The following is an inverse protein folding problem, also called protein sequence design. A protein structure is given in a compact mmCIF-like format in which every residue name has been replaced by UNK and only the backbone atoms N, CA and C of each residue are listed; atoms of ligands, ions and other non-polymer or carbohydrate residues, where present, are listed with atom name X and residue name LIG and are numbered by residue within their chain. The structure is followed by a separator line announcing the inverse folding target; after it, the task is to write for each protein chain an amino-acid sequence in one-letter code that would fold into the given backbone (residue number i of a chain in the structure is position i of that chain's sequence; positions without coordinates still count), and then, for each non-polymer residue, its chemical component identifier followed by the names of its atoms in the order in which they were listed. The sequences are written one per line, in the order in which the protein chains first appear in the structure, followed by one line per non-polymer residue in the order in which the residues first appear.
data_IF_807818187873
#
_entry.id   IF_807818187873
#
_cell.length_a   1.000
_cell.length_b   1.000
_cell.length_c   1.000
_cell.angle_alpha   90.00
_cell.angle_beta   90.00
_cell.angle_gamma   90.00
#
_symmetry.space_group_name_H-M   'P 1'
#
loop_
_entity.id
_entity.type
_entity.pdbx_description
1 polymer ?
#
# COMPACT_ATOMS: atom_id res chain seq x y z
N UNK A 1 37.30 21.46 44.25
CA UNK A 1 36.00 20.37 44.53
C UNK A 1 35.27 20.16 43.24
N UNK A 2 35.12 18.55 43.34
CA UNK A 2 34.31 18.18 42.44
C UNK A 2 32.87 18.95 42.66
N UNK A 3 31.94 18.81 41.72
CA UNK A 3 31.11 18.64 41.58
C UNK A 3 30.14 18.36 40.17
N UNK A 4 30.02 17.43 39.84
CA UNK A 4 29.21 16.93 38.48
C UNK A 4 27.90 17.01 38.20
N UNK A 5 27.45 17.87 36.85
CA UNK A 5 25.98 17.92 36.46
C UNK A 5 25.92 17.33 34.89
N UNK A 6 25.37 16.03 35.39
CA UNK A 6 25.54 14.63 34.64
C UNK A 6 24.36 15.62 33.75
N UNK A 7 24.01 15.59 32.26
CA UNK A 7 23.00 15.88 31.53
C UNK A 7 22.73 14.22 31.03
N UNK A 8 21.78 13.71 31.56
CA UNK A 8 21.00 12.42 31.01
C UNK A 8 20.74 12.93 29.55
N UNK A 9 21.10 12.22 28.86
CA UNK A 9 20.12 11.77 27.53
C UNK A 9 19.05 10.89 27.74
N UNK A 10 17.75 10.87 27.82
CA UNK A 10 17.29 9.71 28.32
C UNK A 10 16.60 9.65 26.30
N UNK A 11 17.37 8.35 25.59
CA UNK A 11 16.62 8.51 24.39
C UNK A 11 15.51 7.70 24.58
N UNK A 12 14.61 7.98 23.82
CA UNK A 12 13.51 7.42 23.66
C UNK A 12 13.60 6.25 23.55
N UNK A 13 12.74 4.88 23.86
CA UNK A 13 13.12 4.00 23.42
C UNK A 13 12.57 3.52 22.34
N UNK A 14 13.50 3.02 21.56
CA UNK A 14 13.32 2.55 20.22
C UNK A 14 12.45 0.89 20.43
N UNK A 15 10.92 1.01 20.43
CA UNK A 15 10.23 -0.67 20.05
C UNK A 15 10.87 -1.04 19.63
N UNK A 16 10.86 -2.15 19.89
CA UNK A 16 11.99 -3.28 19.06
C UNK A 16 10.49 -3.62 18.25
N UNK A 17 10.63 -3.13 16.85
CA UNK A 17 9.68 -3.57 15.68
C UNK A 17 10.39 -5.44 15.81
N UNK A 18 8.99 -5.85 16.10
CA UNK A 18 9.29 -7.56 15.45
C UNK A 18 9.78 -7.60 14.26
N UNK A 19 11.24 -8.23 14.45
CA UNK A 19 11.93 -8.12 13.61
C UNK A 19 12.12 -10.09 13.04
N UNK A 20 11.71 -10.06 11.62
CA UNK A 20 11.98 -11.57 11.17
C UNK A 20 11.03 -12.54 12.02
N UNK A 21 9.75 -12.73 11.08
CA UNK A 21 8.93 -14.47 10.64
C UNK A 21 7.64 -13.52 9.68
N UNK A 22 8.04 -14.79 8.86
CA UNK A 22 6.78 -14.11 7.38
C UNK A 22 6.94 -13.03 6.33
N UNK A 23 7.99 -13.44 5.48
CA UNK A 23 7.89 -13.13 4.07
C UNK A 23 6.68 -13.64 3.42
N UNK A 24 5.34 -13.84 4.15
CA UNK A 24 4.43 -14.41 2.44
C UNK A 24 4.49 -13.19 1.81
N UNK A 25 4.81 -14.16 0.66
CA UNK A 25 4.85 -13.64 -1.11
C UNK A 25 3.10 -13.13 -0.99
N UNK A 26 2.97 -11.76 -1.55
CA UNK A 26 1.56 -11.52 -2.02
C UNK A 26 0.89 -12.99 -2.79
N UNK A 27 -0.43 -12.77 -2.25
CA UNK A 27 -1.56 -13.97 -2.38
C UNK A 27 -2.20 -13.60 -3.64
N UNK A 28 -1.62 -14.72 -4.69
CA UNK A 28 -2.16 -14.08 -6.17
C UNK A 28 -3.22 -15.35 -6.29
N UNK A 29 -4.80 -14.31 -6.93
CA UNK A 29 -5.32 -14.69 -6.94
C UNK A 29 -5.91 -16.05 -8.36
N UNK A 30 -6.13 -16.80 -8.16
CA UNK A 30 -6.16 -18.32 -9.11
C UNK A 30 -6.77 -17.46 -10.60
N UNK A 31 -6.44 -17.03 -11.40
CA UNK A 31 -7.61 -16.63 -12.44
C UNK A 31 -8.62 -17.62 -12.60
N UNK A 32 -8.09 -18.51 -13.18
CA UNK A 32 -8.83 -20.39 -14.02
C UNK A 32 -9.77 -20.75 -12.67
N UNK A 33 -9.72 -20.62 -11.47
CA UNK A 33 -10.02 -20.90 -10.14
C UNK A 33 -11.03 -20.39 -9.50
N UNK A 34 -11.11 -18.95 -9.61
CA UNK A 34 -11.63 -17.62 -9.14
C UNK A 34 -13.10 -17.47 -10.07
N UNK A 35 -13.98 -17.37 -9.09
CA UNK A 35 -15.50 -16.38 -9.67
C UNK A 35 -15.18 -15.20 -8.99
N UNK A 36 -15.63 -14.03 -10.17
CA UNK A 36 -15.75 -12.97 -10.11
C UNK A 36 -17.21 -12.35 -9.87
N UNK A 37 -17.32 -11.40 -8.43
CA UNK A 37 -18.50 -11.02 -8.91
C UNK A 37 -18.64 -9.39 -8.62
N UNK A 38 -19.32 -8.61 -9.36
CA UNK A 38 -18.85 -7.26 -9.01
C UNK A 38 -19.43 -6.93 -7.15
N UNK A 39 -18.02 -5.87 -7.18
CA UNK A 39 -17.84 -5.31 -5.34
C UNK A 39 -19.22 -4.76 -5.40
N UNK A 40 -20.05 -4.92 -3.67
CA UNK A 40 -21.35 -4.04 -3.53
C UNK A 40 -20.36 -3.42 -2.33
N UNK A 41 -21.44 -2.03 -1.65
CA UNK A 41 -21.01 -2.16 -0.74
C UNK A 41 -21.27 -2.01 1.14
N UNK A 42 -20.05 -3.04 1.76
CA UNK A 42 -20.74 -3.57 2.91
C UNK A 42 -20.31 -2.88 4.23
N UNK A 43 -19.53 -1.71 4.07
CA UNK A 43 -19.47 -0.88 5.32
C UNK A 43 -20.50 0.39 5.23
N UNK A 44 -21.60 0.18 5.82
CA UNK A 44 -22.66 1.36 6.09
C UNK A 44 -22.53 2.20 7.17
N UNK A 45 -21.96 1.43 8.43
CA UNK A 45 -21.90 1.91 9.74
C UNK A 45 -20.81 2.01 10.43
N UNK A 46 -20.29 2.18 11.83
CA UNK A 46 -19.43 2.12 12.45
C UNK A 46 -19.08 0.84 12.93
N UNK A 47 -20.40 -0.25 13.17
CA UNK A 47 -20.49 -1.43 13.46
C UNK A 47 -19.77 -2.20 12.41
N UNK A 48 -20.22 -2.04 11.16
CA UNK A 48 -19.17 -2.79 10.24
C UNK A 48 -17.58 -2.81 9.86
N UNK A 49 -16.97 -1.66 10.45
CA UNK A 49 -15.98 -1.58 10.86
C UNK A 49 -15.09 -2.89 11.45
N UNK A 50 -15.98 -3.64 12.36
CA UNK A 50 -14.85 -4.61 13.14
C UNK A 50 -14.84 -5.98 12.43
N UNK A 51 -16.32 -6.57 11.44
CA UNK A 51 -15.85 -7.34 10.22
C UNK A 51 -14.96 -7.18 9.13
N UNK A 52 -15.14 -6.27 8.67
CA UNK A 52 -13.69 -5.38 7.77
C UNK A 52 -12.31 -5.66 8.56
N UNK A 53 -12.20 -5.04 9.71
CA UNK A 53 -10.53 -5.47 10.08
C UNK A 53 -10.28 -7.28 9.78
N UNK A 54 -10.93 -7.86 10.13
CA UNK A 54 -10.87 -9.35 9.91
C UNK A 54 -11.01 -9.85 8.19
N UNK A 55 -11.40 -9.07 7.83
CA UNK A 55 -11.83 -9.90 6.36
C UNK A 55 -10.39 -9.80 5.64
N UNK A 56 -10.42 -11.04 4.49
CA UNK A 56 -9.26 -11.12 3.57
C UNK A 56 -9.20 -9.78 3.12
N UNK A 57 -10.27 -9.29 2.29
CA UNK A 57 -9.81 -7.67 1.72
C UNK A 57 -9.15 -6.86 2.39
N UNK A 58 -9.35 -6.91 3.61
CA UNK A 58 -9.16 -6.20 4.67
C UNK A 58 -6.71 -6.29 4.69
N UNK A 59 -6.54 -7.50 4.87
CA UNK A 59 -5.42 -8.50 5.32
C UNK A 59 -5.13 -8.19 3.77
N UNK A 60 -5.46 -8.45 2.37
CA UNK A 60 -4.60 -8.59 1.07
C UNK A 60 -4.38 -6.98 0.88
N UNK A 61 -4.60 -6.45 1.43
CA UNK A 61 -5.12 -4.18 1.31
C UNK A 61 -3.47 -3.68 2.08
N UNK A 62 -3.56 -4.69 3.46
CA UNK A 62 -2.16 -4.56 4.31
C UNK A 62 -0.86 -4.86 3.56
N UNK A 63 -1.33 -6.34 3.22
CA UNK A 63 0.02 -7.01 2.70
C UNK A 63 0.68 -6.27 1.22
N UNK A 64 -0.35 -5.48 1.07
CA UNK A 64 0.06 -4.82 -0.82
C UNK A 64 0.71 -3.93 -0.01
N UNK A 65 -0.01 -2.80 0.80
CA UNK A 65 0.40 -1.47 1.31
C UNK A 65 1.92 -1.76 1.83
N UNK A 66 2.10 -2.72 2.73
CA UNK A 66 3.49 -2.96 3.15
C UNK A 66 4.78 -3.10 2.06
N UNK A 67 4.68 -4.26 1.28
CA UNK A 67 4.99 -4.56 0.12
C UNK A 67 5.21 -3.33 -0.83
N UNK A 68 4.50 -2.74 -1.07
CA UNK A 68 4.76 -1.31 -1.75
C UNK A 68 5.31 -0.22 -1.67
N UNK A 69 5.48 -0.26 0.05
CA UNK A 69 6.26 0.74 0.74
C UNK A 69 7.63 0.36 1.00
N UNK A 70 7.73 -0.98 0.78
CA UNK A 70 9.37 -1.84 0.81
C UNK A 70 9.89 -1.76 -0.44
N UNK A 71 9.12 -2.14 -1.87
CA UNK A 71 9.48 -1.72 -2.78
C UNK A 71 10.20 -0.49 -3.34
N UNK A 72 9.51 0.63 -2.63
CA UNK A 72 10.05 1.80 -2.87
C UNK A 72 11.01 2.69 -1.92
N UNK A 73 11.58 1.62 -0.87
CA UNK A 73 12.45 2.30 -0.04
C UNK A 73 14.37 3.09 -0.76
N UNK A 74 14.11 3.85 -0.72
CA UNK A 74 15.19 3.78 -1.39
C UNK A 74 15.79 4.13 -2.83
N UNK A 75 14.37 4.36 -3.56
CA UNK A 75 13.89 4.34 -5.01
C UNK A 75 13.59 6.04 -4.65
N UNK A 76 14.60 6.70 -5.56
CA UNK A 76 14.34 7.97 -6.37
C UNK A 76 13.35 7.65 -7.34
N UNK A 77 12.30 8.80 -8.01
CA UNK A 77 11.54 8.86 -8.94
C UNK A 77 11.96 8.72 -10.27
N UNK A 78 13.20 9.08 -10.15
CA UNK A 78 14.21 9.78 -11.77
C UNK A 78 15.04 8.20 -12.06
N UNK A 79 15.10 7.29 -10.64
CA UNK A 79 15.82 5.98 -11.21
C UNK A 79 15.44 4.88 -12.36
N UNK A 80 16.15 4.34 -12.91
CA UNK A 80 15.75 3.18 -13.61
C UNK A 80 15.35 2.21 -13.26
N UNK A 81 13.83 1.67 -13.20
CA UNK A 81 13.14 0.19 -12.67
C UNK A 81 12.72 -0.25 -14.25
N UNK A 82 12.68 -1.65 -13.57
CA UNK A 82 11.96 -2.16 -14.45
C UNK A 82 10.62 -1.93 -14.67
N UNK A 83 9.86 -2.13 -16.16
CA UNK A 83 8.67 -1.82 -16.15
C UNK A 83 8.03 -3.14 -16.81
N UNK A 84 7.34 -3.93 -15.90
CA UNK A 84 6.47 -4.87 -16.36
C UNK A 84 5.41 -4.71 -17.62
N UNK A 85 5.30 -5.38 -18.58
CA UNK A 85 4.14 -5.40 -19.93
C UNK A 85 2.92 -4.56 -18.89
N UNK A 86 2.55 -5.49 -18.22
CA UNK A 86 1.37 -4.96 -17.40
C UNK A 86 1.29 -3.60 -16.76
N UNK A 87 2.85 -3.29 -16.09
CA UNK A 87 2.64 -1.93 -15.16
C UNK A 87 2.15 -0.72 -16.74
N UNK A 88 3.42 -1.06 -17.92
CA UNK A 88 2.85 -0.15 -18.81
C UNK A 88 1.61 -0.22 -19.33
N UNK A 89 0.53 -1.49 -19.52
CA UNK A 89 -0.34 -1.40 -20.03
C UNK A 89 -1.26 -0.59 -19.15
N UNK A 90 -1.39 -0.23 -18.16
CA UNK A 90 -1.59 0.36 -16.78
C UNK A 90 -1.77 1.61 -17.15
N UNK A 91 -0.40 2.30 -17.50
CA UNK A 91 0.08 3.60 -17.52
C UNK A 91 -0.63 3.70 -18.96
N UNK A 92 -0.71 3.37 -19.96
CA UNK A 92 -1.61 3.47 -20.99
C UNK A 92 -2.91 4.01 -20.38
N UNK A 93 -3.46 2.83 -20.12
CA UNK A 93 -4.75 2.87 -19.54
C UNK A 93 -5.26 4.37 -19.07
N UNK A 94 -4.68 4.94 -17.89
CA UNK A 94 -4.33 6.05 -17.37
C UNK A 94 -4.24 7.17 -17.85
N UNK A 95 -3.57 7.32 -19.13
CA UNK A 95 -3.27 8.45 -20.18
C UNK A 95 -4.35 8.35 -20.80
N UNK A 96 -4.60 7.58 -21.34
CA UNK A 96 -6.43 7.46 -21.82
C UNK A 96 -7.56 8.44 -21.28
N UNK A 97 -7.41 7.87 -20.20
CA UNK A 97 -8.64 8.88 -18.92
C UNK A 97 -7.83 10.05 -18.87
N UNK A 98 -6.85 10.74 -18.45
CA UNK A 98 -6.22 12.03 -18.29
C UNK A 98 -6.53 13.17 -19.60
N UNK A 99 -6.72 12.19 -20.95
CA UNK A 99 -6.50 12.40 -22.41
C UNK A 99 -8.28 12.82 -22.11
N UNK A 100 -8.82 11.71 -21.86
CA UNK A 100 -10.61 11.86 -21.66
C UNK A 100 -10.91 13.13 -20.89
N UNK A 101 -10.49 13.15 -20.17
CA UNK A 101 -10.77 14.48 -18.86
C UNK A 101 -11.05 15.69 -19.64
N UNK A 102 -9.70 15.65 -20.05
CA UNK A 102 -9.50 17.30 -21.32
C UNK A 102 -10.56 17.56 -22.42
N UNK A 103 -11.40 16.50 -22.94
CA UNK A 103 -12.20 16.49 -24.01
C UNK A 103 -13.63 16.51 -23.22
N UNK A 104 -13.72 16.49 -22.22
CA UNK A 104 -14.87 16.42 -21.81
C UNK A 104 -14.84 17.82 -20.65
N UNK A 105 -13.94 18.67 -20.73
CA UNK A 105 -14.03 19.96 -19.75
C UNK A 105 -14.04 21.24 -20.72
N UNK A 106 -13.75 20.92 -22.57
CA UNK A 106 -14.10 21.70 -23.43
C UNK A 106 -15.78 21.39 -24.46
N UNK A 107 -16.61 20.90 -23.47
CA UNK A 107 -18.11 20.95 -23.87
C UNK A 107 -19.02 21.55 -22.63
N UNK A 108 -18.38 22.40 -22.08
CA UNK A 108 -19.22 22.86 -21.42
C UNK A 108 -19.29 24.45 -21.29
#
# INVERSE_FOLDING_TARGET
MMNDSSRKEEGCPREKSPSAEMAESMKTIDVHNHSYEVPVRRILNIFDLNPFYFSEGYQLLLEFLHELNDSVLNIKTCDDVHVSENAMKVIDMLDKMMASRLKCNLKQ
#
